data_IF_213472714670
#
_entry.id   IF_213472714670
#
_cell.length_a   1.000
_cell.length_b   1.000
_cell.length_c   1.000
_cell.angle_alpha   90.00
_cell.angle_beta   90.00
_cell.angle_gamma   90.00
#
_symmetry.space_group_name_H-M   'P 1'
#
loop_
_entity.id
_entity.type
_entity.pdbx_description
1 polymer ?
#
# COMPACT_ATOMS: atom_id res chain seq x y z
N UNK A 1 13.35 12.23 -9.01
CA UNK A 1 11.53 11.75 -8.42
C UNK A 1 12.25 10.59 -9.79
N UNK A 2 11.14 9.20 -9.37
CA UNK A 2 11.02 8.48 -10.28
C UNK A 2 9.99 8.72 -11.30
N UNK A 3 10.19 7.77 -12.36
CA UNK A 3 8.72 7.98 -13.13
C UNK A 3 7.59 6.84 -12.35
N UNK A 4 6.15 7.20 -12.90
CA UNK A 4 4.62 6.26 -12.74
C UNK A 4 5.20 4.82 -12.67
N UNK A 5 5.83 4.43 -13.92
CA UNK A 5 6.18 3.24 -14.35
C UNK A 5 7.55 2.35 -13.28
N UNK A 6 8.45 3.48 -13.00
CA UNK A 6 9.62 2.76 -12.60
C UNK A 6 8.87 2.64 -10.93
N UNK A 7 8.61 3.90 -10.48
CA UNK A 7 8.01 3.68 -9.00
C UNK A 7 6.88 2.68 -8.92
N UNK A 8 6.20 2.23 -9.67
CA UNK A 8 4.77 1.23 -9.47
C UNK A 8 5.75 -0.11 -9.91
N UNK A 9 7.24 -0.42 -10.57
CA UNK A 9 7.10 -1.42 -10.91
C UNK A 9 8.33 -1.90 -9.63
N UNK A 10 8.84 -1.12 -8.76
CA UNK A 10 10.28 -0.75 -7.72
C UNK A 10 8.91 -1.88 -6.76
N UNK A 11 7.53 -1.14 -6.53
CA UNK A 11 6.90 -0.98 -5.18
C UNK A 11 6.20 -2.09 -5.19
N UNK A 12 5.90 -2.79 -6.89
CA UNK A 12 5.65 -4.41 -6.82
C UNK A 12 6.67 -5.66 -6.36
N UNK A 13 7.31 -5.48 -7.36
CA UNK A 13 8.72 -6.24 -6.92
C UNK A 13 9.58 -6.21 -5.68
N UNK A 14 9.31 -5.37 -4.67
CA UNK A 14 10.19 -5.63 -3.56
C UNK A 14 9.21 -5.36 -3.08
N UNK A 15 7.50 -5.58 -3.20
CA UNK A 15 6.82 -5.13 -2.12
C UNK A 15 6.41 -4.61 -1.03
N UNK A 16 7.52 -3.39 -1.36
CA UNK A 16 7.71 -2.07 -0.16
C UNK A 16 7.48 -0.55 -1.02
N UNK A 17 6.36 0.16 -0.63
CA UNK A 17 6.07 1.74 -0.85
C UNK A 17 7.50 2.41 -0.74
N UNK A 18 7.96 3.04 -1.91
CA UNK A 18 9.25 4.56 -1.72
C UNK A 18 8.33 5.24 -2.21
N UNK A 19 9.09 6.78 -1.72
CA UNK A 19 8.66 7.61 -2.05
C UNK A 19 9.03 8.16 -3.53
N UNK A 20 8.16 8.70 -4.60
CA UNK A 20 8.27 8.57 -5.82
C UNK A 20 9.18 10.27 -6.15
N UNK A 21 9.14 10.64 -4.64
CA UNK A 21 9.51 12.28 -5.15
C UNK A 21 10.89 11.91 -4.98
N UNK A 22 11.88 10.92 -4.06
CA UNK A 22 13.41 11.04 -3.51
C UNK A 22 13.84 9.97 -3.54
N UNK A 23 12.86 8.79 -3.60
CA UNK A 23 13.16 7.08 -3.60
C UNK A 23 13.51 6.47 -1.95
N UNK A 24 12.98 7.61 -0.96
CA UNK A 24 13.67 6.78 0.49
C UNK A 24 12.33 5.76 1.09
N UNK A 25 12.49 4.95 1.87
CA UNK A 25 12.05 3.68 2.51
C UNK A 25 10.86 4.73 3.37
N UNK A 26 10.87 6.03 4.04
CA UNK A 26 11.25 6.69 5.54
C UNK A 26 9.36 7.19 4.17
N UNK A 27 8.44 6.29 4.43
CA UNK A 27 7.10 6.70 4.28
C UNK A 27 6.40 6.55 5.52
N UNK A 28 5.46 7.15 6.22
CA UNK A 28 4.82 7.04 6.59
C UNK A 28 3.31 7.09 6.43
N UNK A 29 2.28 5.86 6.21
CA UNK A 29 1.00 5.59 5.71
C UNK A 29 -0.10 6.28 6.44
N UNK A 30 -1.31 7.03 5.94
CA UNK A 30 -1.83 7.76 6.30
C UNK A 30 -3.39 7.49 6.22
N UNK A 31 -4.41 7.92 5.61
CA UNK A 31 -5.89 7.48 5.32
C UNK A 31 -5.62 6.24 4.27
N UNK A 32 -6.58 5.18 4.59
CA UNK A 32 -6.99 4.46 3.64
C UNK A 32 -8.81 3.92 3.36
N UNK A 33 -8.62 4.20 2.16
CA UNK A 33 -9.77 3.15 1.89
C UNK A 33 -10.00 2.02 1.34
N UNK A 34 -10.75 1.02 1.86
CA UNK A 34 -10.32 -0.41 1.29
C UNK A 34 -11.97 -0.65 0.67
N UNK A 35 -11.68 -1.11 -0.73
CA UNK A 35 -13.20 -1.72 -1.43
C UNK A 35 -12.84 -3.33 -1.76
N UNK A 36 -14.04 -3.63 -2.37
CA UNK A 36 -13.80 -5.10 -2.56
C UNK A 36 -12.71 -5.39 -2.90
N UNK A 37 -12.38 -4.68 -4.05
CA UNK A 37 -11.22 -4.77 -5.35
C UNK A 37 -9.86 -3.71 -5.31
N UNK A 38 -10.10 -2.82 -4.56
CA UNK A 38 -9.39 -1.58 -4.63
C UNK A 38 -9.11 -1.32 -3.10
N UNK A 39 -7.82 -1.29 -2.74
CA UNK A 39 -7.23 0.09 -2.11
C UNK A 39 -6.89 1.33 -2.21
N UNK A 40 -7.35 2.30 -1.99
CA UNK A 40 -6.43 3.70 -2.10
C UNK A 40 -5.92 3.72 -0.28
N UNK A 41 -4.55 4.48 -0.57
CA UNK A 41 -3.62 4.65 0.31
C UNK A 41 -2.77 5.72 0.21
N UNK A 42 -3.19 6.91 1.25
CA UNK A 42 -2.37 8.10 1.56
C UNK A 42 -1.19 7.64 1.83
N UNK A 43 -0.32 8.48 1.34
CA UNK A 43 1.50 8.09 2.07
C UNK A 43 2.00 9.71 2.38
N UNK A 44 2.97 10.01 3.57
CA UNK A 44 3.99 11.04 3.34
C UNK A 44 5.33 10.65 3.76
N UNK A 45 6.06 11.22 2.63
CA UNK A 45 7.64 10.93 2.66
C UNK A 45 8.04 11.75 3.76
N UNK A 46 8.45 11.20 5.03
CA UNK A 46 9.46 11.76 6.23
C UNK A 46 10.35 12.39 5.88
N UNK A 47 11.59 12.25 4.90
CA UNK A 47 12.53 12.28 3.82
C UNK A 47 12.66 13.82 3.58
N UNK A 48 11.59 14.01 3.02
CA UNK A 48 11.13 15.12 1.82
C UNK A 48 9.88 16.28 2.00
N UNK A 49 9.21 14.89 2.80
CA UNK A 49 7.68 15.87 2.68
C UNK A 49 7.06 15.69 2.16
N UNK A 50 7.53 15.04 0.70
CA UNK A 50 6.16 14.67 -0.65
C UNK A 50 4.92 14.24 -0.30
N UNK A 51 3.70 14.25 -0.46
CA UNK A 51 2.30 13.56 -0.06
C UNK A 51 1.97 13.20 -1.30
N UNK A 52 1.57 11.89 -1.37
CA UNK A 52 1.36 10.73 -2.71
C UNK A 52 0.28 10.23 -2.18
N UNK A 53 -0.42 9.43 -3.00
CA UNK A 53 -1.58 8.04 -3.06
C UNK A 53 -1.17 7.37 -4.15
N UNK A 54 -1.57 6.30 -3.78
CA UNK A 54 -1.42 4.36 -4.37
C UNK A 54 -2.76 3.75 -4.55
N UNK A 55 -2.97 3.56 -5.64
CA UNK A 55 -4.22 2.83 -5.93
C UNK A 55 -3.76 0.97 -6.12
N UNK A 56 -3.95 0.03 -4.73
CA UNK A 56 -3.78 -1.22 -4.91
C UNK A 56 -4.86 -2.13 -5.69
N UNK A 57 -4.47 -3.06 -6.57
CA UNK A 57 -5.55 -4.05 -6.87
C UNK A 57 -5.22 -5.15 -6.15
N UNK A 58 -6.63 -5.70 -5.36
CA UNK A 58 -6.40 -6.92 -4.47
C UNK A 58 -6.75 -8.30 -5.26
N UNK A 59 -6.34 -9.46 -5.68
CA UNK A 59 -6.37 -10.46 -6.55
C UNK A 59 -7.35 -11.46 -5.87
N UNK A 60 -7.88 -11.27 -4.83
CA UNK A 60 -8.78 -12.36 -4.29
C UNK A 60 -9.23 -12.01 -3.06
N UNK A 61 -10.63 -13.03 -2.54
CA UNK A 61 -10.99 -13.04 -1.18
C UNK A 61 -10.85 -13.94 -0.80
N UNK A 62 -10.35 -14.25 0.53
CA UNK A 62 -10.39 -15.87 0.78
C UNK A 62 -11.11 -15.69 2.31
N UNK A 63 -12.31 -16.84 2.56
CA UNK A 63 -12.89 -16.66 3.65
C UNK A 63 -12.18 -16.77 4.99
N UNK A 64 -12.25 -15.44 6.09
CA UNK A 64 -11.30 -16.21 7.01
C UNK A 64 -12.01 -16.66 7.96
N UNK A 65 -11.45 -17.82 8.31
CA UNK A 65 -11.83 -18.92 9.87
C UNK A 65 -11.69 -17.74 11.11
N UNK A 66 -13.05 -17.04 11.22
CA UNK A 66 -13.03 -17.06 12.81
C UNK A 66 -13.05 -18.38 13.17
N UNK A 67 -11.94 -18.65 14.02
CA UNK A 67 -12.05 -19.91 14.88
C UNK A 67 -13.23 -19.25 16.51
N UNK A 68 -14.14 -19.80 15.95
CA UNK A 68 -15.43 -20.15 16.81
C UNK A 68 -15.16 -21.43 17.73
N UNK A 69 -13.95 -21.16 18.57
CA UNK A 69 -13.71 -21.93 19.40
C UNK A 69 -15.05 -22.62 20.30
N UNK A 70 -15.32 -23.42 20.59
CA UNK A 70 -16.24 -24.81 21.16
C UNK A 70 -17.74 -24.32 20.54
N UNK A 71 -17.94 -24.94 20.18
CA UNK A 71 -19.41 -26.11 20.60
C UNK A 71 -19.42 -27.73 20.82
N UNK A 72 -18.99 -27.88 21.85
CA UNK A 72 -19.30 -29.38 22.57
C UNK A 72 -19.80 -30.62 22.09
#
# INVERSE_FOLDING_TARGET
MLSSNEWRTRTVEDGVVRCPSCNSLNVTMGACAVGAYTIYQKYVCEGCGYEFQAMFGLIGCVPGSNNEGNDT
#
